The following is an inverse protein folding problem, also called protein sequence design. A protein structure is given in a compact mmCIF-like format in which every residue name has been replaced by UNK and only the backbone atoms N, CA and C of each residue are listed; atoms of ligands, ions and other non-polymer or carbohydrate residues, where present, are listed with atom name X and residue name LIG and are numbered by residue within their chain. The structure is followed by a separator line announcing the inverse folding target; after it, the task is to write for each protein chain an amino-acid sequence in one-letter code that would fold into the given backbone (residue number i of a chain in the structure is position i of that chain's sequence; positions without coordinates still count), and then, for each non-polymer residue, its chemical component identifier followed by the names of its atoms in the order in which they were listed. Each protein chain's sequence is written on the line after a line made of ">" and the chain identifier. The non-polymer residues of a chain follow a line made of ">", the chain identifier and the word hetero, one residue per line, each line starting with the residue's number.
data_IF_386387045231
#
_entry.id   IF_386387045231
#
_cell.length_a   1.000
_cell.length_b   1.000
_cell.length_c   1.000
_cell.angle_alpha   90.00
_cell.angle_beta   90.00
_cell.angle_gamma   90.00
#
_symmetry.space_group_name_H-M   'P 1'
#
loop_
_entity.id
_entity.type
_entity.pdbx_description
1 polymer ?
#
# COMPACT_ATOMS: atom_id res chain seq x y z
N UNK A 1 -4.20 -0.70 -4.50
CA UNK A 1 -2.75 -0.63 -3.73
C UNK A 1 -2.49 1.20 -3.84
N UNK A 2 -2.41 1.78 -2.93
CA UNK A 2 -1.78 3.03 -2.96
C UNK A 2 -0.36 3.08 -3.16
N UNK A 3 0.02 3.69 -4.22
CA UNK A 3 2.13 3.73 -4.40
C UNK A 3 2.74 5.38 -4.55
N UNK A 4 3.64 5.56 -3.17
CA UNK A 4 4.05 6.68 -3.74
C UNK A 4 5.82 6.96 -3.65
N UNK A 5 6.19 7.68 -4.52
CA UNK A 5 7.63 7.70 -4.68
C UNK A 5 7.89 9.58 -4.31
N UNK A 6 8.76 9.40 -3.10
CA UNK A 6 9.53 11.00 -2.66
C UNK A 6 10.92 10.57 -3.31
N UNK A 7 11.06 11.45 -4.21
CA UNK A 7 12.38 11.89 -5.15
C UNK A 7 13.59 12.77 -4.58
N UNK A 8 14.18 12.28 -4.29
CA UNK A 8 15.56 13.33 -3.80
C UNK A 8 15.86 14.10 -4.72
N UNK A 9 16.12 15.43 -5.56
CA UNK A 9 16.55 15.90 -6.17
C UNK A 9 17.51 17.21 -5.44
N UNK A 10 18.20 16.97 -4.52
CA UNK A 10 19.48 17.66 -3.50
C UNK A 10 20.55 17.75 -4.54
N UNK A 11 21.01 18.60 -3.96
CA UNK A 11 22.93 19.07 -4.44
C UNK A 11 23.54 17.71 -4.31
N UNK A 12 23.88 16.98 -3.00
CA UNK A 12 24.28 15.58 -2.37
C UNK A 12 23.92 14.21 -3.44
N UNK A 13 22.32 14.44 -3.66
CA UNK A 13 22.88 13.22 -4.84
C UNK A 13 23.02 13.02 -6.02
N UNK A 14 23.46 14.29 -6.68
CA UNK A 14 23.96 14.83 -7.74
C UNK A 14 23.06 14.13 -9.05
N UNK A 15 23.87 15.04 -10.09
CA UNK A 15 22.48 14.83 -11.42
C UNK A 15 22.49 13.54 -11.88
N UNK A 16 23.73 12.54 -11.43
CA UNK A 16 24.09 11.13 -12.79
C UNK A 16 22.78 10.60 -11.67
N UNK A 17 23.22 10.34 -10.46
CA UNK A 17 22.34 9.49 -9.17
C UNK A 17 20.71 10.12 -9.39
N UNK A 18 20.32 11.32 -9.58
CA UNK A 18 18.29 11.62 -9.91
C UNK A 18 18.28 11.06 -11.29
N UNK A 19 18.98 11.15 -12.21
CA UNK A 19 19.03 10.21 -13.88
C UNK A 19 18.46 8.66 -13.42
N UNK A 20 19.18 8.36 -12.41
CA UNK A 20 19.03 7.11 -11.91
C UNK A 20 17.89 6.91 -11.31
N UNK A 21 17.44 7.69 -10.24
CA UNK A 21 16.08 7.57 -9.46
C UNK A 21 14.81 7.59 -9.78
N UNK A 22 14.93 8.88 -11.18
CA UNK A 22 14.07 8.89 -12.18
C UNK A 22 14.14 7.32 -13.00
N UNK A 23 14.92 7.02 -13.72
CA UNK A 23 14.91 5.77 -14.10
C UNK A 23 14.61 4.51 -13.50
N UNK A 24 15.09 4.46 -12.31
CA UNK A 24 14.01 3.38 -10.98
C UNK A 24 12.99 3.50 -10.90
N UNK A 25 12.51 5.25 -10.82
CA UNK A 25 10.87 5.09 -10.97
C UNK A 25 9.95 4.45 -11.78
N UNK A 26 10.15 4.80 -12.72
CA UNK A 26 9.75 4.11 -14.26
C UNK A 26 9.85 3.07 -14.63
N UNK A 27 10.68 2.34 -13.78
CA UNK A 27 10.84 1.07 -14.20
C UNK A 27 9.90 0.47 -13.13
N UNK A 28 10.28 0.80 -12.03
CA UNK A 28 8.70 -0.26 -10.98
C UNK A 28 7.55 0.35 -11.24
N UNK A 29 7.05 2.03 -11.91
CA UNK A 29 5.82 2.00 -12.55
C UNK A 29 5.42 1.42 -13.55
N UNK A 30 6.42 0.51 -14.67
CA UNK A 30 6.28 -0.29 -15.61
C UNK A 30 5.75 -1.39 -14.92
N UNK A 31 5.77 -2.28 -13.64
CA UNK A 31 5.98 -3.37 -12.97
C UNK A 31 3.90 -2.81 -12.13
N UNK A 32 3.52 -2.12 -12.73
CA UNK A 32 2.19 -1.49 -11.75
C UNK A 32 1.29 -1.33 -12.72
N UNK A 33 -0.29 -1.57 -12.56
CA UNK A 33 -1.40 -1.70 -13.44
C UNK A 33 -1.82 -0.10 -12.88
N UNK A 34 -1.66 0.95 -13.29
CA UNK A 34 -1.89 2.24 -12.94
C UNK A 34 -3.38 2.57 -14.00
N UNK A 35 -4.39 2.78 -12.47
CA UNK A 35 -5.97 2.70 -13.10
C UNK A 35 -6.62 3.22 -11.85
N UNK A 36 -7.83 3.85 -12.03
CA UNK A 36 -8.50 4.52 -10.98
C UNK A 36 -9.42 3.54 -10.37
N UNK A 37 -9.01 2.07 -10.64
CA UNK A 37 -9.30 0.89 -9.72
C UNK A 37 -8.44 -0.13 -9.32
N UNK A 38 -7.47 0.57 -9.97
CA UNK A 38 -6.20 -0.65 -9.71
C UNK A 38 -5.04 -0.20 -8.43
N UNK A 39 -4.12 0.48 -9.45
CA UNK A 39 -3.07 0.85 -8.73
C UNK A 39 -2.71 2.63 -8.64
N UNK A 40 -3.14 3.40 -7.29
CA UNK A 40 -3.07 4.94 -7.55
C UNK A 40 -1.74 5.33 -7.38
N UNK A 41 -1.20 6.32 -7.82
CA UNK A 41 0.17 6.81 -7.73
C UNK A 41 0.04 8.29 -7.33
N UNK A 42 0.91 8.18 -6.15
CA UNK A 42 1.67 10.07 -5.95
C UNK A 42 3.00 9.95 -6.15
N UNK A 43 3.31 11.08 -6.35
CA UNK A 43 4.78 11.26 -6.44
C UNK A 43 5.53 12.67 -6.00
N UNK A 44 6.26 12.54 -5.52
CA UNK A 44 6.42 13.96 -4.92
C UNK A 44 8.27 13.81 -5.34
N UNK A 45 8.63 15.13 -5.75
CA UNK A 45 9.88 15.73 -5.95
C UNK A 45 10.63 16.92 -4.98
N UNK A 46 11.27 16.39 -4.31
CA UNK A 46 11.98 17.70 -3.35
C UNK A 46 13.46 17.88 -3.42
N UNK A 47 13.76 18.81 -3.49
CA UNK A 47 15.08 19.92 -2.72
C UNK A 47 14.77 20.43 -1.28
N UNK A 48 14.99 22.16 -1.38
CA UNK A 48 14.56 22.69 -0.02
C UNK A 48 13.37 22.56 0.19
N UNK A 49 12.22 22.68 -0.72
CA UNK A 49 10.46 22.26 -0.84
C UNK A 49 10.12 21.17 -1.41
N UNK A 50 9.21 20.20 -1.16
CA UNK A 50 8.49 19.32 -1.91
C UNK A 50 7.54 20.11 -2.90
N UNK A 51 7.71 19.51 -4.15
CA UNK A 51 6.53 19.44 -5.36
C UNK A 51 5.78 18.52 -5.60
N UNK A 52 4.40 18.53 -5.02
CA UNK A 52 3.48 17.12 -5.38
C UNK A 52 3.93 17.64 -7.29
N UNK A 53 4.21 16.26 -7.96
CA UNK A 53 3.90 16.32 -9.06
C UNK A 53 2.50 15.26 -9.56
N UNK A 54 2.15 14.37 -8.82
CA UNK A 54 1.01 13.73 -8.97
C UNK A 54 0.13 13.33 -7.18
N UNK A 55 -0.80 13.62 -7.26
CA UNK A 55 -1.90 13.29 -6.31
C UNK A 55 -2.08 11.61 -6.88
N UNK A 56 -2.93 10.92 -5.68
CA UNK A 56 -3.45 9.50 -5.77
C UNK A 56 -4.20 9.46 -6.30
N UNK A 57 -5.69 10.41 -6.94
CA UNK A 57 -6.63 10.93 -7.27
C UNK A 57 -6.21 11.44 -8.60
N UNK A 58 -5.22 11.39 -9.45
CA UNK A 58 -4.81 12.33 -10.41
C UNK A 58 -4.34 11.14 -11.60
N UNK A 59 -3.86 11.50 -12.81
CA UNK A 59 -2.76 10.79 -13.87
C UNK A 59 -2.97 9.44 -13.77
N UNK A 60 -4.58 9.04 -13.87
CA UNK A 60 -4.69 7.62 -14.16
C UNK A 60 -4.12 6.47 -15.03
N UNK A 61 -2.89 7.22 -15.92
CA UNK A 61 -2.82 6.40 -16.45
C UNK A 61 -1.08 6.02 -16.47
N UNK A 62 -0.23 4.54 -16.77
CA UNK A 62 0.81 4.83 -16.92
C UNK A 62 1.52 5.94 -17.80
N UNK A 63 1.47 6.01 -19.01
CA UNK A 63 1.78 7.24 -19.77
C UNK A 63 1.77 8.63 -19.12
N UNK A 64 0.83 9.21 -18.68
CA UNK A 64 0.71 10.32 -17.63
C UNK A 64 1.88 10.19 -16.67
N UNK A 65 1.58 8.79 -15.94
CA UNK A 65 3.10 9.41 -14.55
C UNK A 65 4.11 9.33 -15.00
N UNK A 66 4.41 8.31 -16.35
CA UNK A 66 5.85 8.57 -16.73
C UNK A 66 6.12 9.42 -17.17
N UNK A 67 5.11 10.40 -17.71
CA UNK A 67 5.59 11.79 -18.27
C UNK A 67 6.00 13.19 -17.00
N UNK A 68 4.96 12.78 -15.88
CA UNK A 68 5.35 13.22 -14.77
C UNK A 68 6.60 12.94 -14.38
N UNK A 69 6.90 12.01 -14.15
CA UNK A 69 8.50 11.66 -14.09
C UNK A 69 9.58 12.29 -14.66
N UNK A 70 9.13 11.97 -16.36
CA UNK A 70 10.40 12.64 -17.48
C UNK A 70 10.42 14.36 -16.67
N UNK A 71 9.46 15.10 -16.27
CA UNK A 71 9.25 16.22 -15.90
C UNK A 71 10.19 16.64 -15.01
N UNK A 72 10.42 15.86 -14.20
CA UNK A 72 10.85 16.58 -12.36
C UNK A 72 12.05 16.82 -13.04
N UNK A 73 12.32 17.74 -11.78
CA UNK A 73 13.64 19.14 -11.70
C UNK A 73 14.01 18.61 -11.00
N UNK A 74 15.83 18.63 -11.50
CA UNK A 74 16.63 18.17 -10.61
C UNK A 74 17.22 19.74 -10.07
N UNK A 75 17.07 20.12 -8.96
CA UNK A 75 17.37 21.48 -8.45
C UNK A 75 18.65 21.15 -7.52
N UNK A 76 19.32 20.30 -7.32
CA UNK A 76 20.85 20.75 -6.83
C UNK A 76 20.67 21.73 -5.47
N UNK A 77 19.99 21.83 -5.01
CA UNK A 77 19.93 22.29 -3.91
C UNK A 77 19.91 21.50 -2.61
N UNK A 78 19.34 22.36 -1.19
CA UNK A 78 19.53 21.37 0.15
C UNK A 78 18.41 20.17 0.06
N UNK A 79 18.12 19.36 1.40
CA UNK A 79 17.86 18.00 1.54
C UNK A 79 16.56 18.19 2.59
N UNK A 80 15.57 18.85 2.32
CA UNK A 80 14.23 18.81 3.07
C UNK A 80 13.47 17.65 2.94
N UNK A 81 13.81 16.66 3.88
CA UNK A 81 13.15 15.51 3.84
C UNK A 81 12.20 15.32 4.63
N UNK A 82 12.15 15.87 5.54
CA UNK A 82 10.88 16.05 6.44
C UNK A 82 10.04 16.89 5.98
N UNK A 83 9.78 18.16 5.10
CA UNK A 83 9.06 18.68 4.75
C UNK A 83 8.05 17.60 3.58
N UNK A 84 9.20 16.49 2.98
CA UNK A 84 8.62 16.22 1.36
C UNK A 84 7.89 15.05 2.36
N UNK A 85 8.07 14.39 3.26
CA UNK A 85 7.78 13.46 4.13
C UNK A 85 6.06 13.65 4.71
N UNK A 86 6.30 15.20 5.38
CA UNK A 86 4.87 16.11 5.10
C UNK A 86 4.14 15.84 4.36
N UNK A 87 4.85 16.22 3.17
CA UNK A 87 3.41 16.63 1.73
C UNK A 87 3.22 15.40 1.42
N UNK A 88 4.01 13.94 2.11
CA UNK A 88 3.76 12.69 1.62
C UNK A 88 2.40 12.18 2.45
N UNK A 89 2.09 12.81 3.48
CA UNK A 89 1.09 12.56 4.54
C UNK A 89 -0.10 13.56 3.48
N UNK A 90 -0.09 14.47 3.50
CA UNK A 90 -0.92 14.80 2.63
C UNK A 90 -1.07 14.84 1.06
N UNK A 91 -0.43 14.08 0.41
CA UNK A 91 -0.94 13.04 -0.78
C UNK A 91 -1.46 11.76 -0.49
N UNK A 92 -0.98 11.65 0.97
CA UNK A 92 -1.96 9.90 1.54
C UNK A 92 -2.92 10.62 2.44
N UNK A 93 -3.81 11.39 1.56
CA UNK A 93 -4.70 11.93 2.36
C UNK A 93 -6.28 11.16 1.72
N UNK A 94 -7.43 11.15 2.64
CA UNK A 94 -8.41 10.21 1.99
C UNK A 94 -9.41 11.48 0.81
N UNK A 95 -8.78 12.81 1.02
CA UNK A 95 -9.04 14.13 0.12
C UNK A 95 -8.50 13.76 -1.53
N UNK A 96 -7.37 13.29 -1.49
CA UNK A 96 -6.24 12.73 -2.23
C UNK A 96 -6.42 12.21 -2.85
N UNK A 97 -6.80 10.69 -2.50
CA UNK A 97 -7.40 9.84 -3.24
C UNK A 97 -7.14 8.46 -2.59
N UNK A 98 -6.19 8.77 -1.03
CA UNK A 98 -6.38 7.45 -0.30
C UNK A 98 -7.49 6.84 -0.14
N UNK A 99 -7.36 5.24 -0.79
CA UNK A 99 -8.25 4.45 -0.04
C UNK A 99 -8.10 3.97 0.91
N UNK A 100 -9.32 3.45 1.52
CA UNK A 100 -9.17 3.05 2.87
C UNK A 100 -8.46 1.56 3.18
N UNK A 101 -8.23 1.34 4.35
CA UNK A 101 -7.34 0.15 4.72
C UNK A 101 -8.47 -1.57 4.60
N UNK A 102 -9.76 -0.82 4.98
CA UNK A 102 -11.06 -1.73 4.75
C UNK A 102 -11.30 -2.29 3.42
N UNK A 103 -10.81 -1.25 2.57
CA UNK A 103 -11.16 -1.72 1.13
C UNK A 103 -9.86 -2.75 0.81
N UNK A 104 -8.82 -3.53 1.53
CA UNK A 104 -7.59 -4.34 0.77
C UNK A 104 -6.20 -3.55 0.77
N UNK A 105 -6.77 -1.75 0.69
CA UNK A 105 -5.69 -1.27 -0.39
C UNK A 105 -4.25 -0.99 0.53
N UNK A 106 -3.07 -1.49 0.52
CA UNK A 106 -1.84 -1.51 1.51
C UNK A 106 -1.17 -0.58 0.69
N UNK A 107 -1.09 1.46 1.76
CA UNK A 107 -0.33 2.28 1.09
C UNK A 107 1.00 2.15 1.26
N UNK A 108 1.71 2.56 0.37
CA UNK A 108 3.34 2.14 0.24
C UNK A 108 4.18 3.14 -0.18
N UNK A 109 5.07 4.19 0.53
CA UNK A 109 5.86 5.25 -0.25
C UNK A 109 7.03 4.53 -0.17
N UNK A 110 7.38 4.70 -1.58
CA UNK A 110 9.36 4.87 -1.55
C UNK A 110 9.75 6.05 -1.61
N UNK A 111 11.26 6.13 -0.32
CA UNK A 111 12.00 7.52 -0.03
C UNK A 111 13.27 7.12 -0.56
N UNK A 112 13.04 7.87 -1.79
CA UNK A 112 14.87 7.60 -2.33
C UNK A 112 15.48 8.58 -2.46
N UNK A 113 16.42 8.86 -1.30
CA UNK A 113 17.66 9.72 -1.14
C UNK A 113 18.73 9.31 -1.00
N UNK A 114 20.21 10.18 -0.71
CA UNK A 114 21.26 9.50 -0.24
C UNK A 114 21.42 9.69 1.57
N UNK A 115 20.12 10.05 2.06
CA UNK A 115 19.51 10.11 3.90
C UNK A 115 20.28 11.52 4.42
N UNK A 116 20.76 12.36 3.53
CA UNK A 116 21.42 12.85 3.87
C UNK A 116 20.49 14.24 3.92
N UNK A 117 19.44 14.85 5.42
CA UNK A 117 18.84 15.20 5.25
C UNK A 117 19.11 16.16 6.50
N UNK A 118 18.59 17.98 6.16
CA UNK A 118 19.00 19.02 6.85
C UNK A 118 18.52 18.68 8.03
N UNK A 119 17.24 18.22 8.52
CA UNK A 119 17.05 18.05 10.23
C UNK A 119 16.58 16.49 10.41
N UNK A 120 17.56 15.65 10.23
CA UNK A 120 17.49 14.16 11.03
C UNK A 120 16.08 13.91 11.57
N UNK A 121 16.03 14.99 12.82
CA UNK A 121 14.82 14.34 13.97
C UNK A 121 13.66 15.05 14.10
N UNK A 122 13.40 16.19 12.98
CA UNK A 122 12.74 16.11 12.31
C UNK A 122 11.88 15.43 10.85
N UNK A 123 12.81 14.89 10.15
CA UNK A 123 12.56 13.65 9.31
C UNK A 123 11.61 12.36 10.07
N UNK A 124 12.15 12.21 11.12
CA UNK A 124 12.23 10.28 11.62
C UNK A 124 10.83 10.89 11.92
N UNK A 125 10.72 12.40 12.87
CA UNK A 125 8.86 12.84 13.24
C UNK A 125 8.10 12.26 12.18
N UNK A 126 8.42 13.32 10.74
CA UNK A 126 7.77 13.48 9.67
C UNK A 126 7.11 11.24 9.54
N UNK A 127 8.57 10.55 9.34
CA UNK A 127 7.73 9.17 8.42
C UNK A 127 7.37 8.68 9.84
N UNK A 128 7.22 8.63 10.79
CA UNK A 128 6.60 8.38 12.11
C UNK A 128 5.35 8.58 11.95
N UNK A 129 4.89 10.11 12.06
CA UNK A 129 3.00 10.63 11.62
C UNK A 129 2.92 9.35 10.50
N UNK A 130 3.47 9.25 9.40
CA UNK A 130 2.99 8.24 8.42
C UNK A 130 2.44 6.97 8.56
N UNK A 131 3.71 6.57 9.37
CA UNK A 131 3.64 4.66 10.18
C UNK A 131 2.65 5.06 10.82
N UNK A 132 2.37 5.49 12.00
CA UNK A 132 0.90 5.51 12.23
C UNK A 132 0.44 5.82 11.91
N UNK A 133 -0.45 6.21 10.55
CA UNK A 133 -1.28 6.09 9.79
C UNK A 133 -1.22 4.89 8.58
N UNK A 134 -0.68 3.73 9.18
CA UNK A 134 -0.77 2.72 8.42
C UNK A 134 0.31 2.46 7.01
N UNK A 135 0.94 3.67 6.92
CA UNK A 135 1.57 3.65 5.76
C UNK A 135 3.21 3.32 5.91
N UNK A 136 3.18 2.20 4.97
CA UNK A 136 4.49 1.27 4.55
C UNK A 136 5.33 2.23 4.23
N UNK A 137 6.77 2.53 4.91
CA UNK A 137 7.76 2.98 4.41
C UNK A 137 9.11 2.48 3.94
N UNK A 138 9.60 2.50 2.38
CA UNK A 138 10.19 2.04 1.77
C UNK A 138 11.71 2.86 1.84
N UNK A 139 12.60 2.82 2.62
CA UNK A 139 13.79 3.97 2.39
C UNK A 139 14.79 2.91 1.29
N UNK A 140 15.32 3.88 0.10
CA UNK A 140 16.14 3.53 -1.01
C UNK A 140 17.10 4.68 -1.14
N UNK A 141 18.17 3.91 -0.48
CA UNK A 141 19.53 4.75 -0.19
C UNK A 141 20.73 4.48 -1.78
N UNK A 142 20.27 5.71 -2.13
CA UNK A 142 21.15 6.55 -3.55
C UNK A 142 22.51 6.90 -3.26
N UNK A 143 23.45 6.67 -4.21
CA UNK A 143 25.12 6.70 -4.30
C UNK A 143 26.05 5.72 -3.69
N UNK A 144 26.89 6.60 -3.16
CA UNK A 144 27.80 5.48 -2.35
C UNK A 144 28.45 6.08 -1.16
N UNK A 145 27.78 6.78 -0.42
CA UNK A 145 27.72 7.05 1.03
C UNK A 145 26.18 7.29 1.71
N UNK A 146 25.49 6.62 1.28
CA UNK A 146 23.99 7.33 1.81
C UNK A 146 23.90 6.82 3.70
N UNK A 147 23.18 7.88 4.04
CA UNK A 147 23.62 7.89 5.95
C UNK A 147 22.69 6.57 5.86
N UNK A 148 23.05 5.28 6.31
CA UNK A 148 22.05 4.32 6.59
C UNK A 148 21.40 4.65 7.82
N UNK A 149 22.53 5.27 8.89
CA UNK A 149 21.00 5.05 9.96
C UNK A 149 19.83 5.96 9.75
N UNK A 150 19.76 7.15 10.01
CA UNK A 150 18.51 8.20 9.25
C UNK A 150 18.06 7.24 7.55
N UNK A 151 18.30 6.58 7.15
CA UNK A 151 17.33 5.77 6.14
C UNK A 151 16.87 4.43 6.64
N UNK A 152 17.46 3.76 7.74
CA UNK A 152 16.56 2.78 8.56
C UNK A 152 15.71 3.14 9.65
N UNK A 153 16.04 4.49 10.34
CA UNK A 153 14.98 5.34 11.17
C UNK A 153 14.16 5.79 10.74
N UNK A 154 13.64 6.49 9.51
CA UNK A 154 12.53 6.25 8.05
C UNK A 154 11.83 5.38 8.30
N UNK A 155 12.82 4.26 7.74
CA UNK A 155 11.56 3.15 6.98
C UNK A 155 10.63 2.89 7.84
N UNK A 156 9.75 1.58 7.23
CA UNK A 156 9.01 0.99 8.28
C UNK A 156 9.90 0.01 8.84
N UNK A 157 10.02 -0.31 10.62
CA UNK A 157 10.91 -1.64 11.37
C UNK A 157 10.00 -3.33 10.45
N UNK A 158 10.82 -4.11 10.35
CA UNK A 158 12.82 -3.97 10.51
C UNK A 158 13.10 -3.21 9.49
N UNK A 159 14.28 -2.76 9.60
CA UNK A 159 14.71 -2.24 8.58
C UNK A 159 15.77 -3.09 7.60
N UNK A 160 15.82 -4.38 8.01
CA UNK A 160 16.32 -5.49 7.01
C UNK A 160 15.43 -5.65 6.90
N UNK A 161 13.96 -5.36 5.72
CA UNK A 161 12.79 -5.71 5.15
C UNK A 161 12.74 -4.56 4.29
N UNK A 162 12.88 -3.30 4.80
CA UNK A 162 12.20 -2.35 4.23
C UNK A 162 13.15 -1.00 3.73
N UNK A 163 14.45 -1.07 4.08
CA UNK A 163 15.71 -0.44 3.60
C UNK A 163 16.40 -1.04 2.29
N UNK A 164 16.57 -0.28 1.17
CA UNK A 164 17.48 -1.29 0.31
C UNK A 164 18.30 -0.29 -0.27
N UNK A 165 19.37 -0.87 -0.72
CA UNK A 165 20.72 -0.03 -1.70
C UNK A 165 19.71 0.21 -3.20
N UNK A 166 20.11 1.10 -3.76
CA UNK A 166 19.40 1.36 -5.40
C UNK A 166 20.02 0.58 -5.84
N UNK A 167 21.16 0.16 -5.66
CA UNK A 167 21.94 -0.84 -6.81
C UNK A 167 21.48 -2.38 -6.31
N UNK A 168 20.34 -2.75 -5.24
CA UNK A 168 19.56 -3.91 -5.35
C UNK A 168 18.49 -3.94 -5.79
N UNK A 169 18.79 -3.57 -7.02
CA UNK A 169 17.31 -3.45 -7.56
C UNK A 169 16.61 -4.73 -7.79
N UNK A 170 17.32 -5.81 -7.99
CA UNK A 170 15.87 -7.54 -8.10
C UNK A 170 15.73 -7.02 -6.41
N UNK A 171 15.79 -6.80 -5.64
CA UNK A 171 15.30 -7.20 -3.77
C UNK A 171 14.25 -6.02 -3.83
N UNK A 172 14.54 -4.80 -4.77
CA UNK A 172 13.31 -3.82 -4.71
C UNK A 172 12.26 -4.53 -5.60
N UNK A 173 12.47 -5.05 -6.54
CA UNK A 173 11.74 -5.26 -7.68
C UNK A 173 10.65 -6.55 -6.44
N UNK A 174 11.79 -7.15 -6.27
CA UNK A 174 10.64 -8.47 -5.63
C UNK A 174 10.11 -7.71 -4.10
N UNK A 175 10.42 -6.69 -3.65
CA UNK A 175 9.39 -5.92 -2.76
C UNK A 175 8.23 -5.54 -3.53
N UNK A 176 8.42 -5.02 -4.44
CA UNK A 176 7.38 -4.36 -5.22
C UNK A 176 6.23 -5.32 -5.29
N UNK A 177 7.11 -5.93 -5.79
CA UNK A 177 6.10 -7.66 -6.23
C UNK A 177 5.40 -8.26 -4.92
N UNK A 178 6.19 -8.20 -4.00
CA UNK A 178 5.11 -8.67 -2.66
C UNK A 178 3.39 -7.91 -2.22
N UNK A 179 4.19 -6.33 -2.73
CA UNK A 179 2.98 -5.29 -2.27
C UNK A 179 1.60 -6.07 -3.48
N UNK A 180 2.19 -5.63 -4.67
CA UNK A 180 1.66 -6.22 -5.76
C UNK A 180 0.53 -7.48 -5.80
N UNK A 181 1.47 -8.72 -5.49
CA UNK A 181 0.83 -9.51 -5.19
C UNK A 181 -0.20 -9.82 -3.85
N UNK A 182 0.21 -9.27 -2.50
CA UNK A 182 -0.61 -9.21 -1.81
C UNK A 182 -1.97 -8.29 -1.92
N UNK A 183 -1.58 -6.93 -2.35
CA UNK A 183 -2.62 -6.58 -2.85
C UNK A 183 -3.85 -7.41 -3.97
N UNK A 184 -3.32 -8.11 -4.93
CA UNK A 184 -4.17 -8.79 -5.43
C UNK A 184 -4.66 -9.84 -5.04
N UNK A 185 -4.40 -10.07 -3.93
CA UNK A 185 -4.62 -11.90 -2.75
C UNK A 185 -5.23 -11.48 -1.78
N UNK A 186 -4.71 -10.57 -0.90
CA UNK A 186 -5.40 -10.07 0.59
C UNK A 186 -6.79 -10.01 0.42
N UNK A 187 -7.95 -10.42 1.20
CA UNK A 187 -9.12 -9.90 1.55
C UNK A 187 -8.82 -8.61 2.25
N UNK A 188 -10.04 -7.80 1.89
CA UNK A 188 -10.06 -6.79 2.78
C UNK A 188 -10.11 -6.64 4.37
N UNK A 189 -9.55 -6.31 5.07
CA UNK A 189 -9.57 -6.18 6.74
C UNK A 189 -11.23 -5.35 7.28
N UNK A 190 -12.33 -6.47 7.64
CA UNK A 190 -13.21 -5.58 8.35
C UNK A 190 -13.30 -5.64 9.67
N UNK A 191 -13.44 -4.58 10.36
CA UNK A 191 -13.33 -5.09 11.98
C UNK A 191 -15.09 -4.93 12.63
N UNK A 192 -14.91 -6.00 13.55
CA UNK A 192 -15.94 -6.17 13.97
C UNK A 192 -17.28 -5.29 13.91
N UNK A 193 -18.63 -5.06 14.04
CA UNK A 193 -19.39 -4.28 14.04
C UNK A 193 -19.50 -3.60 12.68
N UNK A 194 -18.33 -3.20 11.70
CA UNK A 194 -18.54 -2.53 10.72
C UNK A 194 -19.42 -3.02 9.75
N UNK A 195 -20.28 -1.96 9.11
CA UNK A 195 -21.01 -2.11 7.75
C UNK A 195 -20.20 -1.75 6.82
N UNK A 196 -20.30 -2.82 5.86
CA UNK A 196 -19.20 -2.70 4.15
C UNK A 196 -20.35 -3.25 3.12
N UNK A 197 -20.46 -1.61 2.58
CA UNK A 197 -21.67 -1.88 1.28
C UNK A 197 -20.33 -2.18 -0.11
N UNK A 198 -20.73 -3.01 -0.93
CA UNK A 198 -19.70 -3.71 -1.79
C UNK A 198 -20.66 -3.88 -3.13
N UNK A 199 -20.33 -3.42 -4.22
CA UNK A 199 -20.65 -3.93 -5.30
C UNK A 199 -20.13 -5.03 -6.12
N UNK A 200 -20.54 -6.07 -6.58
CA UNK A 200 -19.89 -6.90 -7.30
C UNK A 200 -20.35 -7.05 -8.69
N UNK A 201 -19.43 -7.46 -9.62
CA UNK A 201 -20.28 -7.42 -11.19
C UNK A 201 -20.22 -8.91 -11.28
N UNK A 202 -21.17 -8.87 -12.00
CA UNK A 202 -21.10 -10.63 -12.72
C UNK A 202 -20.18 -11.60 -13.30
N UNK A 203 -19.79 -12.65 -12.31
CA UNK A 203 -19.01 -13.59 -12.40
C UNK A 203 -17.23 -12.96 -11.77
N UNK A 204 -17.74 -12.34 -10.65
CA UNK A 204 -16.71 -11.52 -9.77
C UNK A 204 -16.72 -11.81 -8.56
N UNK A 205 -15.62 -11.89 -7.71
CA UNK A 205 -15.21 -12.46 -6.13
C UNK A 205 -15.15 -11.03 -5.63
N UNK A 206 -15.12 -10.99 -4.39
CA UNK A 206 -14.80 -9.97 -2.99
C UNK A 206 -14.30 -10.81 -2.45
N UNK A 207 -13.16 -11.06 -1.69
CA UNK A 207 -12.70 -11.45 -0.42
C UNK A 207 -12.79 -10.27 0.19
N UNK A 208 -12.88 -10.41 2.04
CA UNK A 208 -13.42 -10.27 2.73
C UNK A 208 -12.42 -10.37 3.73
N UNK A 209 -11.57 -10.14 4.95
CA UNK A 209 -11.10 -10.72 6.21
C UNK A 209 -11.96 -10.31 7.62
N UNK A 210 -12.61 -10.90 8.25
CA UNK A 210 -12.99 -10.33 9.19
C UNK A 210 -12.47 -10.28 10.62
N UNK A 211 -12.06 -9.21 11.32
CA UNK A 211 -11.18 -9.47 12.54
C UNK A 211 -12.25 -9.67 13.34
N UNK A 212 -12.17 -10.74 14.25
CA UNK A 212 -13.21 -11.27 14.84
C UNK A 212 -13.00 -10.79 16.61
N UNK A 213 -13.66 -10.42 17.15
CA UNK A 213 -14.64 -9.87 18.19
C UNK A 213 -15.33 -11.13 18.85
N UNK A 214 -14.74 -12.03 19.45
CA UNK A 214 -15.10 -13.11 20.32
C UNK A 214 -16.96 -13.04 20.54
N UNK A 215 -18.09 -13.06 20.23
CA UNK A 215 -19.14 -13.34 21.29
C UNK A 215 -19.32 -15.07 21.76
N UNK A 216 -17.97 -15.16 22.79
CA UNK A 216 -18.03 -16.31 22.47
C UNK A 216 -17.65 -17.39 21.83
N UNK A 217 -18.11 -18.23 21.42
CA UNK A 217 -17.08 -19.25 20.02
C UNK A 217 -17.99 -19.18 18.53
N UNK A 218 -18.85 -17.58 18.47
CA UNK A 218 -19.42 -17.80 17.37
C UNK A 218 -19.16 -16.52 16.30
N UNK A 219 -19.25 -16.67 15.49
CA UNK A 219 -19.06 -15.59 14.69
C UNK A 219 -20.29 -15.57 13.58
N UNK A 220 -20.95 -14.03 13.57
CA UNK A 220 -22.12 -13.32 12.87
C UNK A 220 -21.67 -12.37 12.02
N UNK A 221 -22.09 -13.48 10.49
CA UNK A 221 -21.96 -12.24 9.20
C UNK A 221 -23.21 -11.84 9.11
N UNK A 222 -23.84 -10.57 8.59
CA UNK A 222 -24.81 -10.56 8.23
C UNK A 222 -25.28 -10.10 6.96
N UNK A 223 -25.63 -10.95 5.80
CA UNK A 223 -25.38 -9.93 4.33
C UNK A 223 -26.65 -9.50 3.62
N UNK A 224 -26.72 -8.53 3.56
CA UNK A 224 -28.15 -8.10 3.25
C UNK A 224 -27.70 -7.56 1.47
N UNK A 225 -29.03 -8.41 0.72
CA UNK A 225 -28.78 -8.01 -0.93
C UNK A 225 -29.54 -6.83 -1.43
N UNK A 226 -29.38 -6.17 -1.61
CA UNK A 226 -30.11 -5.29 -2.59
C UNK A 226 -30.40 -5.26 -3.99
N UNK A 227 -29.92 -6.02 -4.54
CA UNK A 227 -30.34 -6.37 -6.42
C UNK A 227 -29.44 -8.02 -6.28
N UNK A 228 -29.91 -9.03 -7.05
CA UNK A 228 -29.44 -10.50 -7.62
C UNK A 228 -29.13 -11.89 -6.68
N UNK A 229 -27.76 -12.41 -7.12
CA UNK A 229 -27.90 -13.72 -6.15
C UNK A 229 -26.52 -13.31 -5.76
N UNK A 230 -25.39 -13.64 -4.79
CA UNK A 230 -23.85 -14.08 -4.37
C UNK A 230 -24.04 -15.13 -3.94
N UNK A 231 -23.51 -16.12 -3.79
CA UNK A 231 -22.37 -17.59 -3.07
C UNK A 231 -21.73 -16.27 -2.36
N UNK A 232 -22.06 -17.13 -1.06
CA UNK A 232 -20.93 -16.48 0.11
C UNK A 232 -19.88 -17.67 0.62
N UNK A 233 -18.31 -17.79 0.33
CA UNK A 233 -17.71 -18.51 1.16
C UNK A 233 -16.98 -18.18 2.43
N UNK A 234 -16.29 -19.31 3.03
CA UNK A 234 -15.50 -18.89 4.13
C UNK A 234 -14.73 -20.04 4.82
N UNK A 235 -12.97 -19.36 4.79
CA UNK A 235 -12.29 -20.23 5.62
C UNK A 235 -11.53 -19.79 6.84
N UNK A 236 -11.30 -20.86 7.77
CA UNK A 236 -10.68 -20.63 9.10
C UNK A 236 -9.75 -20.95 8.86
N UNK A 237 -9.03 -21.70 7.91
CA UNK A 237 -8.04 -22.58 7.90
C UNK A 237 -6.67 -22.49 6.74
N UNK A 238 -7.67 -21.64 5.83
CA UNK A 238 -6.53 -21.40 4.78
C UNK A 238 -6.77 -19.13 4.82
N UNK A 239 -5.43 -19.10 5.10
CA UNK A 239 -5.24 -17.33 5.40
C UNK A 239 -5.47 -16.59 4.73
N UNK A 240 -5.22 -17.30 3.51
CA UNK A 240 -5.59 -16.50 1.76
C UNK A 240 -6.10 -17.22 0.86
N UNK A 241 -7.37 -17.27 1.06
CA UNK A 241 -7.92 -18.30 -0.22
C UNK A 241 -8.48 -17.18 -1.63
N UNK A 242 -7.57 -18.03 -2.79
CA UNK A 242 -7.72 -17.44 -4.09
C UNK A 242 -8.84 -17.99 -4.63
N UNK A 243 -9.34 -19.17 -4.60
CA UNK A 243 -10.40 -19.27 -5.62
C UNK A 243 -11.10 -20.11 -5.08
N UNK A 244 -12.86 -20.10 -5.02
CA UNK A 244 -13.36 -20.82 -4.82
C UNK A 244 -13.41 -22.26 -4.06
N UNK A 245 -12.85 -22.80 -5.03
CA UNK A 245 -11.96 -24.09 -4.56
C UNK A 245 -11.17 -24.39 -2.77
N UNK A 246 -10.55 -23.29 -2.42
CA UNK A 246 -9.50 -22.54 -1.34
C UNK A 246 -10.89 -22.80 -0.12
N UNK A 247 -11.83 -22.78 -0.43
CA UNK A 247 -12.42 -23.07 0.49
C UNK A 247 -13.20 -24.11 1.40
N UNK A 248 -12.91 -24.42 2.47
CA UNK A 248 -13.42 -25.60 3.12
C UNK A 248 -15.13 -25.49 2.74
N UNK A 249 -15.62 -26.28 1.73
CA UNK A 249 -16.99 -26.41 1.41
C UNK A 249 -18.29 -25.86 2.47
N UNK A 250 -18.69 -25.00 2.67
CA UNK A 250 -20.01 -24.58 2.80
C UNK A 250 -20.42 -23.50 1.75
N UNK A 251 -21.36 -23.54 0.59
CA UNK A 251 -22.00 -22.90 -0.27
C UNK A 251 -23.62 -22.58 0.55
N UNK A 252 -23.69 -21.36 0.50
CA UNK A 252 -25.41 -20.92 0.90
C UNK A 252 -25.30 -19.66 0.10
N UNK A 253 -26.57 -19.41 -0.31
CA UNK A 253 -27.24 -18.38 -0.75
C UNK A 253 -27.91 -18.20 0.25
N UNK A 254 -27.01 -15.98 0.24
CA UNK A 254 -27.55 -15.15 1.28
C UNK A 254 -29.14 -15.47 1.63
N UNK A 255 -29.86 -15.96 1.18
CA UNK A 255 -31.14 -16.07 1.67
C UNK A 255 -31.86 -17.38 2.00
N UNK A 256 -30.55 -18.45 2.16
CA UNK A 256 -31.24 -19.82 2.73
C UNK A 256 -30.45 -19.89 4.08
N UNK A 257 -30.21 -19.15 4.99
CA UNK A 257 -29.67 -19.20 5.71
C UNK A 257 -31.13 -19.83 6.97
N UNK A 258 -30.78 -20.79 6.93
CA UNK A 258 -31.70 -21.96 7.85
C UNK A 258 -31.28 -21.90 9.02
N UNK A 259 -32.27 -21.12 10.43
CA UNK A 259 -31.93 -21.35 11.67
C UNK A 259 -31.99 -22.62 12.34
N UNK A 260 -31.44 -23.57 11.29
CA UNK A 260 -31.33 -25.28 12.15
C UNK A 260 -29.69 -25.31 11.96
N UNK A 261 -29.16 -24.38 11.38
CA UNK A 261 -28.04 -24.81 11.23
C UNK A 261 -26.54 -24.00 12.41
N UNK A 262 -27.54 -23.59 13.68
CA UNK A 262 -27.13 -23.16 15.06
C UNK A 262 -26.47 -24.54 15.62
N UNK A 263 -27.06 -25.39 15.80
CA UNK A 263 -26.60 -26.72 16.46
C UNK A 263 -25.43 -27.55 15.99
N UNK A 264 -24.70 -27.56 15.09
CA UNK A 264 -23.65 -28.48 14.74
C UNK A 264 -22.00 -27.82 14.62
N UNK A 265 -21.99 -26.76 16.06
CA UNK A 265 -20.61 -26.73 15.75
C UNK A 265 -20.14 -27.29 16.99
N UNK A 266 -20.15 -28.45 17.56
CA UNK A 266 -19.30 -29.46 18.19
C UNK A 266 -18.21 -30.12 18.20
N UNK A 267 -17.67 -30.03 17.30
CA UNK A 267 -16.41 -31.01 16.97
C UNK A 267 -14.89 -30.42 17.81
N UNK A 268 -14.53 -31.36 18.56
CA UNK A 268 -13.87 -31.15 19.73
C UNK A 268 -12.16 -31.25 18.86
N UNK A 269 -11.06 -30.27 19.42
CA UNK A 269 -9.85 -29.91 18.89
C UNK A 269 -8.74 -30.79 20.13
N UNK A 270 -7.78 -31.68 19.72
CA UNK A 270 -6.97 -31.48 20.59
C UNK A 270 -5.83 -30.74 19.34
#
# INVERSE_FOLDING_TARGET
>A
MDLGFVLDASGSVGSANFGLQLQFTKDLLRRVNVAPNKTHVGIINYSDSPQTLTWLNTDYTLAQKLERVNAAIYYSSGTNTAGALQQANVVFSYERGRRQSAEGVTPVIFIITDGASNNVEATIRAANVLKENDIILVSVGVGTGPNINELHAICTPPASENYFAMSNYNALEQKLNQFTSRSCSEPATVSSNTTVTIEISKDKYKFLKVEIVTIGNKILITVTLFNGNVNLFYSFTNRNPKDPADFIDYQTRANDVDPSLWTQFKSYFR
#
